data_IF_546493191896
#
_entry.id   IF_546493191896
#
_cell.length_a   1.000
_cell.length_b   1.000
_cell.length_c   1.000
_cell.angle_alpha   90.00
_cell.angle_beta   90.00
_cell.angle_gamma   90.00
#
_symmetry.space_group_name_H-M   'P 1'
#
loop_
_entity.id
_entity.type
_entity.pdbx_description
1 polymer ?
#
# COMPACT_ATOMS: atom_id res chain seq x y z
N UNK A 1 6.52 0.59 7.57
CA UNK A 1 5.28 1.51 8.05
C UNK A 1 4.48 0.42 8.26
N UNK A 2 3.53 0.32 7.29
CA UNK A 2 2.32 -0.69 7.32
C UNK A 2 2.43 -1.58 8.02
N UNK A 3 3.27 -2.60 7.24
CA UNK A 3 3.49 -3.91 7.55
C UNK A 3 3.92 -4.14 9.22
N UNK A 4 4.68 -3.21 9.73
CA UNK A 4 5.11 -3.82 11.08
C UNK A 4 3.92 -3.37 11.90
N UNK A 5 3.17 -1.91 11.49
CA UNK A 5 1.81 -1.84 12.41
C UNK A 5 0.89 -3.08 12.53
N UNK A 6 0.42 -3.55 11.09
CA UNK A 6 -0.47 -4.90 11.29
C UNK A 6 0.23 -5.85 12.15
N UNK A 7 1.85 -6.26 11.87
CA UNK A 7 2.25 -7.33 12.72
C UNK A 7 2.05 -6.67 14.38
N UNK A 8 2.23 -5.45 14.61
CA UNK A 8 2.42 -5.31 16.20
C UNK A 8 0.64 -5.81 16.97
N UNK A 9 -0.11 -5.42 15.89
CA UNK A 9 -1.56 -5.68 16.38
C UNK A 9 -2.28 -6.77 16.38
N UNK A 10 -1.63 -7.68 15.30
CA UNK A 10 -1.85 -8.84 15.44
C UNK A 10 -1.15 -10.05 15.92
N UNK A 11 -0.29 -9.78 16.53
CA UNK A 11 0.16 -10.29 17.65
C UNK A 11 -0.23 -10.38 18.95
N UNK A 12 -1.02 -9.03 19.30
CA UNK A 12 -1.74 -9.05 20.25
C UNK A 12 -3.20 -9.74 20.62
N UNK A 13 -3.41 -10.31 18.93
CA UNK A 13 -4.59 -10.58 19.03
C UNK A 13 -5.06 -12.12 19.28
N UNK A 14 -6.38 -12.40 20.22
CA UNK A 14 -6.53 -13.36 20.46
C UNK A 14 -7.46 -14.83 19.06
N UNK A 15 -7.51 -13.75 17.82
CA UNK A 15 -7.87 -14.37 16.60
C UNK A 15 -7.05 -15.04 16.13
N UNK A 16 -5.62 -14.86 16.13
CA UNK A 16 -4.43 -15.18 15.35
C UNK A 16 -4.18 -16.36 16.01
N UNK A 17 -3.75 -17.59 15.61
CA UNK A 17 -3.22 -18.95 16.08
C UNK A 17 -1.50 -18.90 15.91
N UNK A 18 -1.12 -18.39 14.49
CA UNK A 18 0.40 -18.15 14.01
C UNK A 18 0.07 -17.32 13.27
N UNK A 19 1.33 -16.35 12.70
CA UNK A 19 1.63 -15.22 12.05
C UNK A 19 3.12 -15.17 11.55
N UNK A 20 3.15 -15.38 10.41
CA UNK A 20 3.76 -15.61 9.27
C UNK A 20 4.52 -13.75 9.29
N UNK A 21 5.78 -13.58 9.76
CA UNK A 21 5.92 -11.97 9.20
C UNK A 21 7.25 -12.68 8.31
N UNK A 22 6.97 -12.29 7.11
CA UNK A 22 7.44 -12.28 5.70
C UNK A 22 7.92 -10.91 5.14
N UNK A 23 9.52 -11.17 5.54
CA UNK A 23 10.16 -9.87 5.07
C UNK A 23 10.70 -10.20 3.62
N UNK A 24 11.74 -9.36 2.50
CA UNK A 24 11.96 -9.43 1.60
C UNK A 24 13.26 -10.55 1.17
N UNK A 25 14.08 -10.62 2.63
CA UNK A 25 15.13 -11.43 3.08
C UNK A 25 14.19 -12.98 3.05
N UNK A 26 13.18 -13.44 3.42
CA UNK A 26 12.32 -14.71 3.87
C UNK A 26 12.07 -14.84 2.44
N UNK A 27 11.02 -13.84 1.61
CA UNK A 27 10.16 -14.30 0.22
C UNK A 27 10.59 -13.09 -0.78
N UNK A 28 10.92 -13.66 -2.00
CA UNK A 28 11.12 -12.80 -2.85
C UNK A 28 9.82 -12.44 -3.59
N UNK A 29 9.03 -11.93 -3.59
CA UNK A 29 7.71 -11.88 -3.83
C UNK A 29 7.90 -10.69 -5.54
N UNK A 30 9.09 -10.78 -5.94
CA UNK A 30 9.13 -10.60 -7.31
C UNK A 30 9.01 -11.75 -8.41
N UNK A 31 9.79 -13.01 -7.26
CA UNK A 31 9.69 -14.31 -7.93
C UNK A 31 8.53 -15.13 -7.68
N UNK A 32 7.74 -15.42 -8.63
CA UNK A 32 6.82 -16.11 -8.23
C UNK A 32 6.86 -18.11 -8.00
N UNK A 33 7.80 -18.51 -7.88
CA UNK A 33 8.27 -19.49 -7.66
C UNK A 33 8.59 -19.84 -6.26
N UNK A 34 9.19 -18.63 -5.98
CA UNK A 34 9.44 -18.41 -4.21
C UNK A 34 8.23 -17.88 -3.41
N UNK A 35 7.25 -17.10 -4.29
CA UNK A 35 5.57 -17.05 -3.20
C UNK A 35 5.17 -17.63 -3.52
N UNK A 36 4.94 -18.62 -4.54
CA UNK A 36 4.33 -19.61 -4.44
C UNK A 36 4.72 -20.84 -3.35
N UNK A 37 6.23 -20.91 -3.15
CA UNK A 37 6.33 -21.49 -1.95
C UNK A 37 6.33 -21.81 -0.88
N UNK A 38 6.60 -20.20 -0.47
CA UNK A 38 6.02 -19.71 0.87
C UNK A 38 4.40 -19.94 1.09
N UNK A 39 3.68 -19.25 0.39
CA UNK A 39 2.21 -19.60 0.60
C UNK A 39 2.35 -21.00 0.41
N UNK A 40 2.41 -22.18 -0.38
CA UNK A 40 2.08 -23.46 0.02
C UNK A 40 2.42 -24.27 0.91
N UNK A 41 4.06 -23.71 1.56
CA UNK A 41 4.06 -24.70 2.66
C UNK A 41 3.78 -24.11 3.96
N UNK A 42 3.51 -23.06 4.22
CA UNK A 42 2.97 -22.32 5.01
C UNK A 42 1.41 -22.48 5.43
N UNK A 43 0.73 -22.44 4.33
CA UNK A 43 -0.77 -22.94 3.67
C UNK A 43 -1.73 -21.67 4.94
N UNK A 44 -1.47 -20.64 4.54
CA UNK A 44 -2.19 -19.47 5.90
C UNK A 44 -4.07 -19.67 5.02
N UNK A 45 -4.69 -18.70 6.35
CA UNK A 45 -5.84 -18.89 5.70
C UNK A 45 -6.01 -17.60 5.30
N UNK A 46 -5.43 -16.46 5.62
CA UNK A 46 -5.72 -15.19 5.45
C UNK A 46 -4.01 -14.66 4.81
N UNK A 47 -4.15 -14.10 3.94
CA UNK A 47 -2.86 -13.62 3.58
C UNK A 47 -3.12 -11.80 3.48
N UNK A 48 -2.22 -11.35 3.81
CA UNK A 48 -2.44 -9.51 4.14
C UNK A 48 -1.34 -9.13 3.91
N UNK A 49 -1.73 -9.02 1.89
CA UNK A 49 -0.62 -7.85 0.97
C UNK A 49 -0.49 -6.34 1.85
N UNK A 50 1.05 -6.41 2.57
CA UNK A 50 1.21 -4.70 2.64
C UNK A 50 2.25 -4.51 1.96
N UNK A 51 2.96 -5.31 1.00
CA UNK A 51 4.31 -5.35 0.27
C UNK A 51 4.00 -4.39 -1.07
N UNK A 52 4.69 -3.08 -1.03
CA UNK A 52 4.64 -2.57 -2.14
C UNK A 52 5.73 -1.29 -2.68
N UNK A 53 6.13 -1.08 -3.88
CA UNK A 53 7.15 -0.05 -4.18
C UNK A 53 5.62 1.42 -3.33
N UNK A 54 6.50 2.12 -2.92
CA UNK A 54 5.59 3.24 -2.15
C UNK A 54 6.58 4.92 -1.94
N UNK A 55 5.94 6.07 -2.33
CA UNK A 55 6.95 7.34 -2.31
C UNK A 55 6.29 8.10 -2.62
N UNK A 56 6.65 9.47 -2.39
CA UNK A 56 5.93 10.67 -2.15
C UNK A 56 5.92 11.03 -4.35
N UNK A 57 5.10 12.43 -4.27
CA UNK A 57 5.05 12.43 -5.59
C UNK A 57 6.00 12.26 -7.02
N UNK A 58 7.43 13.18 -6.09
CA UNK A 58 8.60 13.11 -6.83
C UNK A 58 9.00 11.28 -7.31
N UNK A 59 9.45 10.63 -6.21
CA UNK A 59 9.20 9.29 -6.56
C UNK A 59 8.92 8.57 -7.71
N UNK A 60 7.31 9.10 -7.42
CA UNK A 60 6.80 8.13 -8.28
C UNK A 60 6.38 9.05 -9.97
N UNK A 61 6.83 10.38 -9.93
CA UNK A 61 7.17 10.95 -11.38
C UNK A 61 8.61 10.32 -11.78
N UNK A 62 9.24 10.39 -11.10
CA UNK A 62 11.08 10.08 -11.23
C UNK A 62 10.85 8.55 -11.98
N UNK A 63 10.58 7.42 -10.65
CA UNK A 63 10.58 6.27 -11.64
C UNK A 63 9.39 5.66 -11.49
N UNK A 64 8.77 6.15 -12.70
CA UNK A 64 7.34 5.90 -13.18
C UNK A 64 7.49 4.29 -13.48
N UNK A 65 8.41 3.93 -14.13
CA UNK A 65 8.41 2.01 -14.34
C UNK A 65 7.97 1.33 -13.56
N UNK A 66 9.49 1.48 -12.66
CA UNK A 66 9.26 0.53 -11.51
C UNK A 66 8.09 0.12 -10.83
N UNK A 67 7.66 1.42 -10.36
CA UNK A 67 6.46 1.67 -9.67
C UNK A 67 5.15 1.01 -10.11
N UNK A 68 5.07 0.85 -11.62
CA UNK A 68 4.22 -0.02 -11.97
C UNK A 68 4.57 -1.17 -12.20
N UNK A 69 5.55 -1.68 -12.52
CA UNK A 69 6.65 -3.38 -12.89
C UNK A 69 6.89 -3.83 -11.67
N UNK A 70 6.91 -3.14 -10.28
CA UNK A 70 7.27 -4.15 -9.27
C UNK A 70 5.99 -4.09 -8.26
N UNK A 71 5.00 -3.29 -8.21
CA UNK A 71 3.96 -3.28 -7.72
C UNK A 71 3.32 -4.25 -8.69
N UNK A 72 3.02 -4.33 -9.97
CA UNK A 72 2.38 -5.86 -10.60
C UNK A 72 3.04 -6.82 -10.61
N UNK A 73 4.66 -6.92 -10.13
CA UNK A 73 5.08 -8.40 -9.60
C UNK A 73 4.63 -8.84 -8.25
N UNK A 74 4.73 -7.78 -7.58
CA UNK A 74 4.65 -8.49 -6.34
C UNK A 74 2.67 -8.90 -6.01
N UNK A 75 1.63 -8.15 -6.94
CA UNK A 75 0.55 -8.40 -6.48
C UNK A 75 0.03 -9.67 -7.71
N UNK A 76 0.59 -9.16 -8.47
CA UNK A 76 0.51 -11.18 -9.42
C UNK A 76 1.05 -12.37 -8.84
N UNK A 77 1.94 -12.26 -8.24
CA UNK A 77 2.53 -13.34 -7.51
C UNK A 77 1.96 -13.88 -6.36
N UNK A 78 1.09 -12.77 -5.73
CA UNK A 78 0.56 -13.38 -4.39
C UNK A 78 -0.34 -13.71 -4.75
N UNK A 79 -1.14 -12.74 -5.91
CA UNK A 79 -2.49 -13.57 -6.10
C UNK A 79 -2.55 -14.61 -7.00
N UNK A 80 -1.39 -15.13 -8.33
CA UNK A 80 -1.74 -16.09 -8.97
C UNK A 80 -1.49 -17.44 -7.88
N UNK A 81 -0.58 -17.17 -7.03
CA UNK A 81 -0.06 -18.22 -5.89
C UNK A 81 -1.41 -18.43 -4.84
N UNK A 82 -1.80 -17.51 -4.66
CA UNK A 82 -3.12 -18.10 -4.04
C UNK A 82 -4.01 -18.99 -4.50
N UNK A 83 -4.52 -19.16 -6.14
CA UNK A 83 -5.34 -19.53 -7.01
C UNK A 83 -5.00 -21.05 -6.86
N UNK A 84 -3.69 -21.59 -6.47
CA UNK A 84 -3.89 -23.25 -6.27
C UNK A 84 -4.42 -23.51 -4.83
N UNK A 85 -4.76 -22.51 -3.82
CA UNK A 85 -5.58 -23.19 -2.55
C UNK A 85 -6.98 -21.70 -2.63
N UNK A 86 -8.05 -22.51 -3.18
CA UNK A 86 -9.07 -21.28 -2.63
C UNK A 86 -9.45 -20.84 -1.92
N UNK A 87 -9.50 -21.72 -0.48
CA UNK A 87 -9.39 -21.68 0.53
C UNK A 87 -9.04 -20.20 1.43
N UNK A 88 -7.67 -19.87 0.64
CA UNK A 88 -6.61 -18.61 1.25
C UNK A 88 -7.63 -17.36 0.92
N UNK A 89 -7.74 -16.33 2.07
CA UNK A 89 -8.83 -15.56 1.69
C UNK A 89 -7.39 -14.22 1.79
N UNK A 90 -8.08 -13.27 1.13
CA UNK A 90 -6.74 -11.74 0.93
C UNK A 90 -7.30 -10.83 1.43
N UNK A 91 -6.37 -9.94 2.56
CA UNK A 91 -6.92 -8.08 2.67
C UNK A 91 -5.52 -7.80 1.99
N UNK A 92 -6.00 -7.46 0.62
CA UNK A 92 -5.07 -6.34 -0.17
C UNK A 92 -5.20 -4.74 0.09
N UNK A 93 -4.15 -4.16 0.14
CA UNK A 93 -3.95 -2.73 0.36
C UNK A 93 -3.97 -2.50 -0.78
N UNK A 94 -4.77 -1.73 -1.41
CA UNK A 94 -5.06 -0.49 -2.31
C UNK A 94 -4.69 1.04 -1.93
N UNK A 95 -5.20 1.78 -2.66
CA UNK A 95 -4.46 3.39 -2.50
C UNK A 95 -6.14 3.67 -3.37
N UNK A 96 -6.07 5.11 -2.58
CA UNK A 96 -7.33 6.01 -2.94
C UNK A 96 -6.29 7.03 -4.17
N UNK A 97 -5.39 6.71 -4.45
CA UNK A 97 -5.16 7.24 -5.91
C UNK A 97 -5.45 7.14 -6.96
N UNK A 98 -6.43 5.42 -6.74
CA UNK A 98 -7.04 4.71 -7.72
C UNK A 98 -8.67 5.27 -8.34
N UNK A 99 -8.83 6.58 -7.91
CA UNK A 99 -9.85 7.12 -7.92
C UNK A 99 -9.28 8.13 -9.32
N UNK A 100 -10.53 9.01 -9.92
CA UNK A 100 -9.87 10.29 -10.77
C UNK A 100 -10.07 11.65 -10.40
N UNK A 101 -8.72 12.05 -11.10
CA UNK A 101 -8.44 13.34 -10.52
C UNK A 101 -9.32 14.68 -10.29
N UNK A 102 -10.49 14.23 -10.83
CA UNK A 102 -11.66 14.78 -11.18
C UNK A 102 -12.89 14.77 -9.85
N UNK A 103 -12.88 13.38 -9.34
CA UNK A 103 -13.62 12.97 -8.71
C UNK A 103 -14.69 14.26 -7.74
N UNK A 104 -15.49 14.04 -7.57
CA UNK A 104 -16.43 15.01 -6.37
C UNK A 104 -16.01 14.32 -4.55
N UNK A 105 -16.16 15.37 -4.20
CA UNK A 105 -15.49 15.73 -2.79
C UNK A 105 -17.35 15.58 -2.13
N UNK A 106 -17.64 14.33 -1.13
CA UNK A 106 -16.53 13.39 -0.17
C UNK A 106 -16.42 12.15 -1.75
N UNK A 107 -15.04 11.21 -2.14
CA UNK A 107 -15.00 10.50 -3.00
C UNK A 107 -16.06 9.27 -2.36
N UNK A 108 -16.73 8.93 -3.39
CA UNK A 108 -17.16 7.26 -3.62
C UNK A 108 -16.75 6.19 -4.01
N UNK A 109 -16.98 5.14 -3.95
CA UNK A 109 -16.29 3.87 -4.67
C UNK A 109 -16.79 3.42 -5.55
N UNK A 110 -17.96 4.18 -5.96
CA UNK A 110 -18.88 4.07 -6.99
C UNK A 110 -17.65 4.94 -8.47
N UNK A 111 -17.17 5.62 -8.16
CA UNK A 111 -16.37 6.49 -8.82
C UNK A 111 -14.74 5.60 -9.74
N UNK A 112 -14.57 5.10 -9.22
CA UNK A 112 -13.61 4.09 -9.59
C UNK A 112 -13.75 3.89 -10.94
N UNK A 113 -12.34 3.92 -11.71
CA UNK A 113 -12.30 3.94 -12.89
C UNK A 113 -13.47 4.87 -13.97
N UNK A 114 -14.16 6.05 -13.43
CA UNK A 114 -14.73 7.12 -14.18
C UNK A 114 -13.82 8.10 -14.66
N UNK A 115 -12.74 8.27 -14.84
CA UNK A 115 -12.21 9.03 -15.35
C UNK A 115 -10.71 8.57 -15.84
N UNK A 116 -10.18 10.17 -15.53
CA UNK A 116 -8.09 10.39 -15.87
C UNK A 116 -7.69 10.11 -14.30
N UNK A 117 -6.83 9.58 -14.58
CA UNK A 117 -5.70 9.03 -13.12
C UNK A 117 -5.34 10.73 -12.95
N UNK A 118 -4.33 10.93 -11.92
CA UNK A 118 -3.73 12.10 -11.68
C UNK A 118 -2.25 11.34 -12.30
N UNK A 119 -1.71 12.45 -12.97
CA UNK A 119 -1.07 12.12 -14.21
C UNK A 119 0.92 11.66 -13.49
N UNK A 120 1.05 12.28 -12.14
CA UNK A 120 2.17 12.40 -11.89
C UNK A 120 2.59 10.86 -11.03
N UNK A 121 1.44 10.38 -10.70
CA UNK A 121 1.27 8.45 -9.94
C UNK A 121 0.53 7.42 -10.66
N UNK A 122 -0.07 8.17 -11.96
CA UNK A 122 -0.47 7.25 -12.57
C UNK A 122 -0.35 5.75 -13.11
N UNK A 123 1.20 5.46 -13.23
CA UNK A 123 1.60 3.97 -13.39
C UNK A 123 1.60 3.28 -12.18
N UNK A 124 1.57 3.56 -11.07
CA UNK A 124 1.18 3.17 -9.16
C UNK A 124 -0.11 3.00 -9.33
N UNK A 125 -1.14 3.84 -9.62
CA UNK A 125 -2.80 3.77 -8.99
C UNK A 125 -2.67 2.30 -10.35
N UNK A 126 -2.64 2.66 -11.64
CA UNK A 126 -2.69 1.03 -12.54
C UNK A 126 -2.39 0.34 -11.92
N UNK A 127 -1.15 0.17 -11.54
CA UNK A 127 -1.02 -1.04 -11.19
C UNK A 127 -2.01 -1.23 -9.70
N UNK A 128 -2.79 -0.62 -8.98
CA UNK A 128 -3.13 -1.08 -7.48
C UNK A 128 -4.57 -0.79 -8.16
N UNK A 129 -5.42 -0.64 -9.19
CA UNK A 129 -6.38 -0.78 -10.13
C UNK A 129 -6.52 -2.21 -10.57
N UNK A 130 -5.09 -2.29 -11.56
CA UNK A 130 -5.22 -3.92 -11.67
C UNK A 130 -5.02 -4.86 -10.68
N UNK A 131 -4.72 -4.60 -9.27
CA UNK A 131 -4.34 -5.85 -8.57
C UNK A 131 -6.24 -5.63 -7.94
N UNK A 132 -7.00 -4.65 -8.21
CA UNK A 132 -8.38 -4.88 -7.69
C UNK A 132 -8.96 -5.88 -9.16
N UNK A 133 -8.75 -5.72 -9.71
CA UNK A 133 -9.48 -6.01 -10.86
C UNK A 133 -9.05 -8.10 -11.28
N UNK A 134 -7.56 -7.99 -10.63
CA UNK A 134 -7.47 -9.56 -10.62
C UNK A 134 -7.97 -9.93 -9.27
N UNK A 135 -7.84 -9.64 -7.73
CA UNK A 135 -8.65 -9.97 -7.23
C UNK A 135 -10.21 -10.46 -7.14
N UNK A 136 -10.76 -9.45 -8.43
CA UNK A 136 -12.60 -9.89 -8.51
C UNK A 136 -12.33 -10.89 -9.60
N UNK A 137 -11.76 -11.28 -10.32
CA UNK A 137 -11.60 -12.08 -11.04
C UNK A 137 -11.33 -13.55 -10.37
N UNK A 138 -9.99 -13.73 -9.40
CA UNK A 138 -10.06 -14.86 -9.11
C UNK A 138 -10.75 -15.04 -8.15
N UNK A 139 -11.81 -14.31 -7.23
CA UNK A 139 -12.58 -14.18 -6.43
C UNK A 139 -14.14 -14.77 -7.58
N UNK A 140 -13.97 -14.27 -8.65
CA UNK A 140 -15.28 -15.03 -9.54
C UNK A 140 -14.77 -16.34 -10.05
N UNK A 141 -13.65 -16.79 -10.96
CA UNK A 141 -12.81 -17.86 -11.17
C UNK A 141 -12.83 -18.51 -10.11
N UNK A 142 -12.21 -19.09 -9.03
CA UNK A 142 -11.62 -19.50 -8.22
C UNK A 142 -12.05 -19.35 -6.33
N UNK A 143 -12.78 -18.78 -6.43
CA UNK A 143 -13.56 -18.57 -5.13
C UNK A 143 -12.82 -17.76 -3.68
N UNK A 144 -11.55 -17.35 -4.05
CA UNK A 144 -10.89 -16.60 -3.11
C UNK A 144 -11.59 -15.36 -2.74
N UNK A 145 -12.11 -15.28 -1.39
CA UNK A 145 -12.53 -13.64 -1.14
C UNK A 145 -11.11 -13.19 -0.74
N UNK A 146 -11.01 -12.01 -1.78
CA UNK A 146 -10.73 -10.72 -1.80
C UNK A 146 -11.20 -9.91 -1.33
N UNK A 147 -10.48 -8.98 -0.56
CA UNK A 147 -11.42 -7.44 0.00
C UNK A 147 -10.06 -6.69 -0.27
N UNK A 148 -10.43 -5.62 -0.67
CA UNK A 148 -9.25 -4.21 -1.13
C UNK A 148 -9.46 -3.57 -0.25
N UNK A 149 -9.05 -2.61 0.19
CA UNK A 149 -8.72 -1.71 1.42
C UNK A 149 -8.42 -0.45 0.49
N UNK A 150 -8.76 0.63 0.49
CA UNK A 150 -8.32 2.12 -0.15
C UNK A 150 -7.91 2.99 1.06
N UNK A 151 -7.01 2.46 1.75
CA UNK A 151 -6.45 3.51 2.81
C UNK A 151 -5.88 5.46 2.17
N UNK A 152 -6.20 6.34 2.93
CA UNK A 152 -5.60 7.56 2.94
C UNK A 152 -4.46 7.85 2.73
N UNK A 153 -3.60 8.92 3.16
CA UNK A 153 -2.45 9.40 3.24
C UNK A 153 -1.95 8.74 4.57
N UNK A 154 -1.53 7.27 4.41
CA UNK A 154 -0.80 6.91 6.12
C UNK A 154 0.15 7.78 6.60
N UNK A 155 0.19 7.82 7.43
CA UNK A 155 1.45 8.24 8.32
C UNK A 155 1.82 7.25 9.91
N UNK A 156 2.72 7.43 10.30
CA UNK A 156 3.29 6.82 11.97
C UNK A 156 4.35 6.48 11.75
N UNK A 157 4.31 5.79 13.08
CA UNK A 157 5.77 5.09 13.56
C UNK A 157 6.51 4.32 12.47
N UNK A 158 7.86 4.37 12.65
CA UNK A 158 8.68 3.91 11.14
C UNK A 158 8.16 3.98 9.89
N UNK A 159 7.85 4.96 9.56
CA UNK A 159 7.65 5.90 8.12
C UNK A 159 8.87 6.64 7.60
N UNK A 160 9.40 6.59 6.38
CA UNK A 160 10.34 7.11 6.06
C UNK A 160 10.43 8.18 5.47
N UNK A 161 11.42 9.06 6.53
CA UNK A 161 11.97 10.31 6.75
C UNK A 161 12.94 10.63 5.70
N UNK A 162 12.35 11.60 4.51
CA UNK A 162 13.17 11.99 3.63
C UNK A 162 12.63 13.58 3.02
N UNK A 163 13.96 14.24 3.01
CA UNK A 163 13.32 15.89 2.97
C UNK A 163 12.53 15.54 1.38
N UNK A 164 12.96 14.87 0.33
CA UNK A 164 12.32 14.83 -1.33
C UNK A 164 11.48 13.62 -1.32
N UNK A 165 11.64 12.70 -1.22
CA UNK A 165 11.31 11.47 -1.50
C UNK A 165 9.70 10.97 -0.43
N UNK A 166 9.70 11.50 0.43
CA UNK A 166 8.87 10.67 1.56
C UNK A 166 7.24 11.25 0.99
N UNK A 167 6.42 10.73 2.21
CA UNK A 167 5.52 11.57 1.87
C UNK A 167 5.25 12.81 2.64
N UNK A 168 3.94 13.54 2.59
CA UNK A 168 4.18 15.09 3.10
C UNK A 168 4.24 15.07 4.61
N UNK A 169 3.83 14.50 5.23
CA UNK A 169 4.01 14.18 6.78
C UNK A 169 5.44 14.03 7.24
N UNK A 170 5.87 13.26 7.04
CA UNK A 170 7.36 12.46 7.41
C UNK A 170 8.45 13.65 6.08
N UNK A 171 7.84 14.23 5.63
CA UNK A 171 8.94 15.14 4.77
C UNK A 171 8.88 16.47 5.36
N UNK A 172 7.74 16.73 5.22
CA UNK A 172 7.81 17.92 6.62
C UNK A 172 8.10 17.83 7.69
N UNK A 173 8.44 16.48 8.64
CA UNK A 173 9.38 16.57 9.75
C UNK A 173 10.40 16.29 9.45
N UNK A 174 11.09 15.34 8.61
CA UNK A 174 12.46 15.63 8.41
C UNK A 174 12.89 16.99 8.18
N UNK A 175 11.91 17.96 6.86
CA UNK A 175 12.58 19.24 6.72
C UNK A 175 12.76 19.86 8.00
N UNK A 176 11.63 20.45 9.11
CA UNK A 176 11.64 21.09 9.83
C UNK A 176 12.96 20.67 10.87
N UNK A 177 13.25 19.26 11.20
CA UNK A 177 13.91 19.04 11.92
C UNK A 177 15.56 19.43 11.96
N UNK A 178 15.87 19.11 10.01
CA UNK A 178 16.77 19.41 9.62
C UNK A 178 17.15 21.17 9.85
N UNK A 179 16.07 21.92 9.41
CA UNK A 179 15.71 23.39 9.37
C UNK A 179 16.67 23.64 11.11
N UNK A 180 15.77 23.51 11.82
CA UNK A 180 15.75 23.21 13.26
C UNK A 180 17.43 23.16 13.63
N UNK A 181 17.98 22.03 13.28
CA UNK A 181 19.31 21.30 13.66
C UNK A 181 20.36 22.48 13.19
N UNK A 182 20.46 22.89 11.84
CA UNK A 182 21.06 23.80 11.19
C UNK A 182 21.09 25.08 12.16
N UNK A 183 19.83 25.78 12.96
CA UNK A 183 19.43 26.91 13.21
C UNK A 183 19.56 27.88 11.91
N UNK A 184 18.45 27.42 11.16
CA UNK A 184 17.94 28.31 9.90
C UNK A 184 16.87 29.08 10.51
N UNK A 185 16.64 29.62 10.12
CA UNK A 185 15.17 30.83 10.54
C UNK A 185 14.04 30.52 9.67
N UNK A 186 14.14 29.88 8.76
CA UNK A 186 12.74 29.12 7.97
C UNK A 186 13.32 27.76 7.36
N UNK A 187 11.78 26.92 6.79
CA UNK A 187 12.15 25.97 6.08
C UNK A 187 11.09 26.30 4.82
N UNK A 188 11.60 25.42 3.80
CA UNK A 188 10.73 24.78 2.25
C UNK A 188 9.66 24.08 2.65
N UNK A 189 8.34 24.72 2.10
CA UNK A 189 7.72 24.44 2.11
C UNK A 189 6.87 24.47 0.33
N UNK A 190 6.75 22.81 0.22
CA UNK A 190 6.24 22.63 -1.26
C UNK A 190 5.15 22.57 -1.85
N UNK A 191 4.31 23.74 -2.62
CA UNK A 191 3.63 24.07 -3.57
C UNK A 191 2.71 25.64 -2.70
N UNK A 192 1.54 25.47 -3.14
CA UNK A 192 0.61 26.55 -2.37
C UNK A 192 0.26 26.71 -1.26
N UNK A 193 0.43 25.67 -0.30
CA UNK A 193 -0.24 24.98 0.61
C UNK A 193 -2.10 24.94 0.84
N UNK A 194 -2.43 25.50 -0.80
CA UNK A 194 -3.95 24.97 -0.56
C UNK A 194 -4.61 23.97 -0.62
N UNK A 195 -3.81 22.69 -1.26
CA UNK A 195 -4.32 20.92 -1.40
C UNK A 195 -4.97 20.89 0.01
N UNK A 196 -5.80 20.27 0.03
CA UNK A 196 -6.14 19.55 1.34
C UNK A 196 -5.86 17.87 1.25
N UNK A 197 -5.83 17.42 2.33
CA UNK A 197 -5.68 15.81 2.10
C UNK A 197 -5.84 15.13 3.00
N UNK A 198 -6.71 14.04 2.95
CA UNK A 198 -7.17 13.18 4.02
C UNK A 198 -6.01 12.27 4.79
N UNK A 199 -5.95 12.24 6.18
CA UNK A 199 -4.65 11.16 6.72
C UNK A 199 -5.46 10.43 7.70
N UNK A 200 -4.55 9.51 7.81
CA UNK A 200 -5.37 8.27 8.69
C UNK A 200 -4.01 7.58 8.78
N UNK A 201 -4.21 7.87 10.64
CA UNK A 201 -3.04 7.33 11.44
C UNK A 201 -2.50 5.45 11.33
N UNK A 202 -1.79 5.17 11.26
CA UNK A 202 -1.11 3.46 10.74
C UNK A 202 -1.55 3.00 11.34
N UNK A 203 -2.36 2.78 12.90
CA UNK A 203 -2.25 1.51 13.52
C UNK A 203 -3.74 1.37 13.70
N UNK A 204 -4.48 2.54 13.41
CA UNK A 204 -6.11 2.76 13.12
C UNK A 204 -6.29 1.71 11.74
N UNK A 205 -5.41 2.15 10.78
CA UNK A 205 -5.55 0.93 9.81
C UNK A 205 -5.32 -0.40 10.11
N UNK A 206 -4.17 -0.26 11.33
CA UNK A 206 -4.40 -2.12 11.53
C UNK A 206 -5.21 -2.41 12.32
N UNK A 207 -5.92 -1.40 13.05
CA UNK A 207 -7.04 -1.77 13.62
C UNK A 207 -8.14 -2.42 12.19
N UNK A 208 -8.37 -1.63 11.58
CA UNK A 208 -9.06 -2.07 10.50
C UNK A 208 -8.99 -3.28 9.65
N UNK A 209 -8.19 -3.60 9.88
CA UNK A 209 -7.40 -4.78 9.03
C UNK A 209 -7.95 -5.99 9.94
N UNK A 210 -7.56 -6.00 11.69
CA UNK A 210 -8.03 -7.01 12.11
C UNK A 210 -9.86 -7.09 12.44
N UNK A 211 -10.10 -6.37 12.46
CA UNK A 211 -11.82 -6.50 12.44
C UNK A 211 -12.39 -7.26 11.56
#
# INVERSE_FOLDING_TARGET
MVGSSIVRKLESSSKITDLLKSSREDTDLFSFSDTKKTISSYKPDLIINAAAKVGGINANNTYRTDFIIENLKINMNIFESSTYNPEINIINLGSSCIYPLDSPNPIKETYFMNGKLEPTNSPYAMAKIASIEIGRSINQQYGNKVINLMPTNLYGINDYFSPTDSHVIPGLISRMYDAKSNNDESFEIWGSGKPLREFLYVDDLADAVEF
#
